data_IF_139954874352
#
_entry.id   IF_139954874352
#
_cell.length_a   1.000
_cell.length_b   1.000
_cell.length_c   1.000
_cell.angle_alpha   90.00
_cell.angle_beta   90.00
_cell.angle_gamma   90.00
#
_symmetry.space_group_name_H-M   'P 1'
#
loop_
_entity.id
_entity.type
_entity.pdbx_description
1 polymer ?
#
# COMPACT_ATOMS: atom_id res chain seq x y z
N UNK A 1 -20.78 79.75 -2.60
CA UNK A 1 -21.01 81.09 -2.12
C UNK A 1 -19.89 82.11 -3.49
N UNK A 2 -21.04 81.72 -4.31
CA UNK A 2 -20.08 81.98 -5.85
C UNK A 2 -20.20 83.44 -6.43
N UNK A 3 -19.15 83.92 -6.64
CA UNK A 3 -18.71 85.34 -7.27
C UNK A 3 -19.45 85.73 -8.46
N UNK A 4 -19.93 84.65 -9.21
CA UNK A 4 -20.56 85.29 -9.84
C UNK A 4 -22.56 86.03 -10.43
N UNK A 5 -22.80 86.74 -9.10
CA UNK A 5 -23.97 87.82 -9.22
C UNK A 5 -24.15 88.54 -10.38
N UNK A 6 -24.24 87.96 -11.19
CA UNK A 6 -25.00 88.93 -12.98
C UNK A 6 -25.53 90.36 -12.28
N UNK A 7 -25.70 90.75 -11.13
CA UNK A 7 -26.45 91.86 -10.75
C UNK A 7 -25.28 93.47 -10.41
N UNK A 8 -24.08 92.95 -10.84
CA UNK A 8 -23.02 93.47 -10.27
C UNK A 8 -22.35 94.40 -11.20
N UNK A 9 -23.22 95.10 -11.92
CA UNK A 9 -22.66 96.22 -13.58
C UNK A 9 -21.76 97.51 -13.19
N UNK A 10 -20.98 97.42 -11.91
CA UNK A 10 -20.45 98.37 -11.59
C UNK A 10 -19.20 98.25 -11.77
N UNK A 11 -18.31 97.18 -12.43
CA UNK A 11 -16.88 97.24 -13.15
C UNK A 11 -16.40 96.70 -14.39
N UNK A 12 -17.20 97.27 -15.39
CA UNK A 12 -17.51 96.70 -17.13
C UNK A 12 -16.76 97.72 -17.56
N UNK A 13 -16.03 97.86 -18.22
CA UNK A 13 -15.25 99.06 -19.58
C UNK A 13 -16.66 98.91 -20.13
N UNK A 14 -17.45 99.93 -20.45
CA UNK A 14 -18.10 99.86 -21.72
C UNK A 14 -17.57 99.79 -23.19
N UNK A 15 -17.58 98.34 -23.89
CA UNK A 15 -16.90 98.60 -25.02
C UNK A 15 -18.31 98.19 -26.31
N UNK A 16 -18.15 99.19 -27.01
CA UNK A 16 -19.09 99.40 -28.42
C UNK A 16 -18.91 98.48 -29.56
N UNK A 17 -18.24 97.69 -29.29
CA UNK A 17 -18.09 96.38 -30.61
C UNK A 17 -18.49 95.35 -30.29
N UNK A 18 -19.65 95.38 -29.41
CA UNK A 18 -20.25 94.34 -29.04
C UNK A 18 -21.22 94.08 -29.25
N UNK A 19 -21.93 93.05 -29.86
CA UNK A 19 -23.56 92.25 -30.13
C UNK A 19 -24.24 92.54 -28.92
N UNK A 20 -25.14 93.15 -29.13
CA UNK A 20 -26.00 93.76 -28.08
C UNK A 20 -27.43 93.18 -27.67
N UNK A 21 -27.34 91.65 -28.78
CA UNK A 21 -28.08 90.46 -28.38
C UNK A 21 -28.67 90.06 -26.55
N UNK A 22 -29.29 90.00 -26.90
CA UNK A 22 -29.78 89.40 -25.09
C UNK A 22 -28.74 87.80 -25.19
N UNK A 23 -29.20 87.02 -26.11
CA UNK A 23 -28.80 85.57 -26.32
C UNK A 23 -26.40 86.26 -26.48
N UNK A 24 -26.09 87.24 -26.74
CA UNK A 24 -24.87 87.04 -26.59
C UNK A 24 -24.23 88.27 -25.49
N UNK A 25 -25.05 88.69 -24.37
CA UNK A 25 -24.91 88.61 -23.12
C UNK A 25 -24.31 87.74 -22.27
N UNK A 26 -22.85 88.21 -21.66
CA UNK A 26 -22.20 87.28 -20.79
C UNK A 26 -23.21 86.34 -19.96
N UNK A 27 -24.11 87.43 -19.14
CA UNK A 27 -25.06 86.32 -18.11
C UNK A 27 -25.62 85.42 -18.45
N UNK A 28 -26.48 85.70 -20.20
CA UNK A 28 -27.25 84.89 -21.15
C UNK A 28 -26.49 83.47 -21.49
N UNK A 29 -24.94 83.82 -22.15
CA UNK A 29 -24.23 82.64 -22.58
C UNK A 29 -23.92 81.64 -20.95
N UNK A 30 -23.18 82.16 -20.31
CA UNK A 30 -22.81 81.65 -18.80
C UNK A 30 -24.32 80.64 -18.36
N UNK A 31 -25.19 81.77 -18.39
CA UNK A 31 -26.04 80.64 -17.66
C UNK A 31 -27.08 79.27 -18.72
N UNK A 32 -26.86 79.51 -20.13
CA UNK A 32 -26.56 78.79 -20.71
C UNK A 32 -25.76 77.74 -20.75
N UNK A 33 -24.94 78.08 -20.70
CA UNK A 33 -23.54 76.76 -20.57
C UNK A 33 -24.04 76.66 -19.15
N UNK A 34 -24.08 76.48 -18.17
CA UNK A 34 -24.56 76.42 -17.24
C UNK A 34 -25.43 74.96 -16.88
N UNK A 35 -26.65 75.33 -17.29
CA UNK A 35 -27.89 74.49 -17.42
C UNK A 35 -27.44 73.49 -18.64
N UNK A 36 -26.68 73.57 -19.62
CA UNK A 36 -26.42 72.57 -20.74
C UNK A 36 -25.34 71.74 -19.92
N UNK A 37 -24.28 72.16 -19.10
CA UNK A 37 -23.29 71.06 -18.22
C UNK A 37 -24.11 70.49 -16.93
N UNK A 38 -25.26 70.63 -16.56
CA UNK A 38 -25.92 70.20 -15.19
C UNK A 38 -26.11 68.95 -15.78
N UNK A 39 -26.57 68.78 -16.93
CA UNK A 39 -26.99 67.36 -17.09
C UNK A 39 -25.90 65.92 -17.70
N UNK A 40 -24.59 66.96 -17.98
CA UNK A 40 -23.68 65.82 -18.10
C UNK A 40 -22.57 65.52 -16.80
N UNK A 41 -23.31 66.69 -15.83
CA UNK A 41 -21.89 66.48 -14.29
C UNK A 41 -22.99 65.67 -14.02
N UNK A 42 -24.27 65.73 -14.07
CA UNK A 42 -24.87 64.98 -12.71
C UNK A 42 -24.71 63.46 -13.11
N UNK A 43 -24.89 63.26 -15.20
CA UNK A 43 -24.20 61.47 -14.87
C UNK A 43 -23.06 61.36 -15.08
N UNK A 44 -21.99 61.94 -14.45
CA UNK A 44 -20.90 62.15 -14.54
C UNK A 44 -20.30 62.39 -13.09
N UNK A 45 -20.99 62.90 -12.22
CA UNK A 45 -20.56 62.86 -10.74
C UNK A 45 -20.95 61.63 -10.23
N UNK A 46 -20.05 61.69 -8.80
CA UNK A 46 -20.24 60.90 -7.90
C UNK A 46 -21.03 61.09 -6.85
N UNK A 47 -22.17 60.81 -6.19
CA UNK A 47 -22.78 61.34 -5.52
C UNK A 47 -22.32 61.19 -4.02
N UNK A 48 -21.67 59.98 -3.88
CA UNK A 48 -21.07 59.72 -2.85
C UNK A 48 -19.78 60.38 -1.92
N UNK A 49 -19.12 60.82 -0.33
CA UNK A 49 -18.75 61.44 0.13
C UNK A 49 -17.13 61.66 -0.28
N UNK A 50 -15.77 62.09 -0.94
CA UNK A 50 -15.16 61.99 -1.21
C UNK A 50 -14.02 61.42 0.11
N UNK A 51 -14.45 61.25 1.01
CA UNK A 51 -13.80 61.30 2.04
C UNK A 51 -13.93 59.53 2.71
N UNK A 52 -14.95 59.57 2.34
CA UNK A 52 -15.95 57.73 2.04
C UNK A 52 -15.73 56.47 1.69
N UNK A 53 -14.45 56.09 2.23
CA UNK A 53 -13.46 54.94 1.27
C UNK A 53 -14.96 53.84 0.96
N UNK A 54 -15.43 53.48 1.88
CA UNK A 54 -16.28 52.41 1.75
C UNK A 54 -17.98 52.61 1.11
N UNK A 55 -18.05 53.79 1.04
CA UNK A 55 -19.43 54.51 0.58
C UNK A 55 -20.36 53.93 1.71
N UNK A 56 -20.08 53.75 3.48
CA UNK A 56 -20.45 53.89 4.52
C UNK A 56 -21.78 54.58 4.68
N UNK A 57 -21.77 55.92 4.50
CA UNK A 57 -23.20 56.65 4.37
C UNK A 57 -24.05 56.51 2.97
N UNK A 58 -23.75 56.10 1.83
CA UNK A 58 -24.42 55.65 1.05
C UNK A 58 -25.78 54.31 0.84
N UNK A 59 -24.34 53.51 1.99
CA UNK A 59 -24.91 51.80 1.93
C UNK A 59 -26.15 51.64 2.63
N UNK A 60 -25.61 52.82 4.64
CA UNK A 60 -26.76 53.14 5.26
C UNK A 60 -27.68 53.76 4.78
N UNK A 61 -28.20 54.50 3.88
CA UNK A 61 -29.41 55.03 2.90
C UNK A 61 -30.10 54.03 2.35
N UNK A 62 -28.90 52.89 1.70
CA UNK A 62 -29.73 52.20 0.82
C UNK A 62 -30.16 50.82 1.76
N UNK A 63 -29.60 50.33 2.49
CA UNK A 63 -29.79 49.35 3.72
C UNK A 63 -31.50 49.37 4.45
N UNK A 64 -31.60 51.15 4.82
CA UNK A 64 -32.67 51.58 5.28
C UNK A 64 -33.56 51.63 4.26
N UNK A 65 -33.34 51.26 2.88
CA UNK A 65 -34.50 51.59 2.18
C UNK A 65 -34.58 50.25 1.16
N UNK A 66 -35.71 48.94 1.31
CA UNK A 66 -35.69 47.87 0.36
C UNK A 66 -35.37 48.07 -1.12
N UNK A 67 -36.31 48.90 -1.34
CA UNK A 67 -35.57 49.12 -2.95
C UNK A 67 -34.27 50.20 -3.65
N UNK A 68 -33.48 50.28 -2.73
CA UNK A 68 -32.08 51.00 -3.06
C UNK A 68 -31.08 49.90 -3.31
N UNK A 69 -30.71 49.60 -3.99
CA UNK A 69 -29.39 49.02 -4.21
C UNK A 69 -28.21 49.77 -4.44
N UNK A 70 -27.12 49.70 -3.37
CA UNK A 70 -25.84 50.40 -3.81
C UNK A 70 -24.69 49.83 -3.89
N UNK A 71 -24.17 50.27 -4.87
CA UNK A 71 -22.35 49.63 -5.45
C UNK A 71 -21.63 51.04 -5.52
N UNK A 72 -20.80 50.72 -4.58
CA UNK A 72 -19.29 51.48 -4.73
C UNK A 72 -18.82 51.83 -6.04
N UNK A 73 -18.96 51.82 -7.06
CA UNK A 73 -17.94 52.02 -7.90
C UNK A 73 -17.97 50.15 -9.14
N UNK A 74 -16.92 50.85 -9.96
CA UNK A 74 -16.76 49.17 -10.75
C UNK A 74 -15.52 49.46 -10.30
N UNK A 75 -15.14 48.28 -9.86
CA UNK A 75 -13.26 47.79 -9.61
C UNK A 75 -13.12 47.67 -8.54
N UNK A 76 -11.73 47.28 -7.86
CA UNK A 76 -11.34 46.89 -6.87
C UNK A 76 -10.79 47.97 -5.93
N UNK A 77 -10.98 49.21 -6.24
CA UNK A 77 -10.61 50.23 -5.57
C UNK A 77 -11.65 51.18 -5.45
N UNK A 78 -12.35 50.63 -4.45
CA UNK A 78 -13.50 51.87 -3.75
C UNK A 78 -12.87 53.75 -4.01
N UNK A 79 -12.99 54.59 -3.59
CA UNK A 79 -12.66 55.69 -3.73
C UNK A 79 -11.40 56.05 -3.90
N UNK A 80 -10.66 56.55 -5.20
CA UNK A 80 -9.08 56.77 -4.26
C UNK A 80 -8.33 55.55 -4.30
N UNK A 81 -9.03 54.59 -4.42
CA UNK A 81 -7.85 52.87 -4.55
C UNK A 81 -8.17 52.53 -3.12
N UNK A 82 -8.53 53.14 -1.72
CA UNK A 82 -8.48 52.92 -0.27
C UNK A 82 -8.67 51.67 0.34
N UNK A 83 -9.37 50.79 -0.59
CA UNK A 83 -10.17 49.77 -0.21
C UNK A 83 -9.01 47.91 -1.02
N UNK A 84 -8.11 48.59 -1.65
CA UNK A 84 -7.78 47.77 -2.79
C UNK A 84 -6.96 46.62 -1.54
N UNK A 85 -6.25 46.58 -0.63
CA UNK A 85 -5.97 45.86 0.58
C UNK A 85 -7.13 45.06 0.90
N UNK A 86 -8.03 45.47 1.41
CA UNK A 86 -8.69 44.80 1.93
C UNK A 86 -9.49 44.06 0.76
N UNK A 87 -9.25 44.35 -0.60
CA UNK A 87 -9.88 43.81 -1.60
C UNK A 87 -8.81 42.30 -2.15
N UNK A 88 -7.43 42.94 -1.81
CA UNK A 88 -6.40 41.85 -2.06
C UNK A 88 -6.38 40.59 -1.04
N UNK A 89 -7.22 41.04 0.62
CA UNK A 89 -7.01 40.32 1.43
C UNK A 89 -7.82 39.29 1.54
N UNK A 90 -9.06 39.70 1.16
CA UNK A 90 -10.17 38.36 0.86
C UNK A 90 -9.81 37.43 -0.50
N UNK A 91 -8.98 38.12 -1.48
CA UNK A 91 -8.93 37.20 -2.54
C UNK A 91 -7.43 36.31 -2.48
N UNK A 92 -6.22 37.17 -1.27
CA UNK A 92 -5.61 36.16 -1.10
C UNK A 92 -4.89 35.62 -0.65
N UNK A 93 -6.15 35.78 0.88
CA UNK A 93 -5.10 36.15 2.48
C UNK A 93 -4.97 35.09 3.01
N UNK A 94 -5.93 33.94 2.94
CA UNK A 94 -5.85 32.65 4.38
C UNK A 94 -5.52 31.91 3.69
N UNK A 95 -5.56 31.32 2.47
CA UNK A 95 -5.55 30.28 1.83
C UNK A 95 -5.66 29.90 0.45
N UNK A 96 -4.76 30.23 -0.72
CA UNK A 96 -5.75 29.79 -2.16
C UNK A 96 -5.53 28.66 -2.04
N UNK A 97 -6.80 27.93 -2.09
CA UNK A 97 -7.47 26.64 -1.92
C UNK A 97 -6.94 25.74 -2.77
N UNK A 98 -6.64 26.65 -4.47
CA UNK A 98 -6.21 25.71 -5.39
C UNK A 98 -4.51 26.60 -5.70
N UNK A 99 -3.03 26.01 -4.94
CA UNK A 99 -2.17 26.65 -5.11
C UNK A 99 -1.09 27.09 -6.30
N UNK A 100 -2.08 26.25 -7.40
CA UNK A 100 -2.09 26.60 -9.11
C UNK A 100 -1.03 25.92 -8.64
N UNK A 101 -0.63 24.45 -8.83
CA UNK A 101 0.68 23.88 -9.01
C UNK A 101 0.21 22.82 -9.71
N UNK A 102 0.84 21.86 -10.46
CA UNK A 102 0.46 20.60 -11.24
C UNK A 102 0.03 19.65 -10.02
N UNK A 103 -1.25 18.96 -10.36
CA UNK A 103 -1.89 18.17 -9.71
C UNK A 103 -1.33 16.69 -10.49
N UNK A 104 -1.32 16.30 -9.87
CA UNK A 104 -0.15 14.79 -10.50
C UNK A 104 -1.48 13.73 -10.05
N UNK A 105 -2.26 13.89 -11.34
CA UNK A 105 -3.03 12.54 -10.86
C UNK A 105 -2.90 11.40 -11.47
N UNK A 106 -2.32 10.63 -10.06
CA UNK A 106 -2.34 9.06 -9.48
C UNK A 106 -3.27 8.22 -10.48
N UNK A 107 -3.08 7.80 -11.72
CA UNK A 107 -4.23 6.66 -12.63
C UNK A 107 -4.50 5.70 -11.02
N UNK A 108 -5.77 5.31 -11.40
CA UNK A 108 -6.26 3.63 -10.07
C UNK A 108 -5.16 2.86 -10.75
N UNK A 109 -4.71 1.97 -9.78
CA UNK A 109 -4.28 0.46 -9.98
C UNK A 109 -5.12 -0.25 -10.95
N UNK A 110 -6.24 0.10 -11.37
CA UNK A 110 -7.20 -0.46 -12.35
C UNK A 110 -8.01 0.32 -12.87
N UNK A 111 -8.28 0.34 -14.15
CA UNK A 111 -9.24 0.70 -15.27
C UNK A 111 -10.42 0.82 -15.67
N UNK A 112 -11.02 -0.46 -14.97
CA UNK A 112 -12.38 -0.94 -14.74
C UNK A 112 -12.47 -1.77 -13.60
N UNK A 113 -14.28 -2.35 -13.41
CA UNK A 113 -14.15 -3.09 -12.57
C UNK A 113 -13.64 -4.83 -12.87
N UNK A 114 -13.11 -5.03 -12.27
CA UNK A 114 -12.95 -6.71 -13.14
C UNK A 114 -14.07 -8.18 -12.91
N UNK A 115 -13.97 -8.99 -13.90
CA UNK A 115 -15.01 -9.59 -13.26
C UNK A 115 -15.26 -10.43 -12.35
N UNK A 116 -16.72 -10.17 -12.08
CA UNK A 116 -16.71 -10.64 -10.56
C UNK A 116 -17.81 -12.14 -10.03
N UNK A 117 -18.03 -12.73 -11.69
CA UNK A 117 -19.09 -13.70 -11.53
C UNK A 117 -18.78 -15.44 -11.27
N UNK A 118 -17.46 -15.35 -10.98
CA UNK A 118 -17.04 -16.09 -9.77
C UNK A 118 -17.52 -16.49 -8.28
N UNK A 119 -17.74 -15.35 -8.20
CA UNK A 119 -18.52 -15.33 -6.76
C UNK A 119 -17.38 -14.73 -5.60
N UNK A 120 -18.08 -15.36 -4.20
CA UNK A 120 -17.08 -14.93 -3.12
C UNK A 120 -16.39 -16.04 -2.96
N UNK A 121 -14.88 -15.85 -3.13
CA UNK A 121 -13.84 -16.99 -3.04
C UNK A 121 -13.56 -17.02 -1.25
N UNK A 122 -13.85 -18.83 -0.97
CA UNK A 122 -13.72 -19.48 -0.04
C UNK A 122 -12.22 -20.33 -0.32
N UNK A 123 -11.24 -19.84 0.23
CA UNK A 123 -9.76 -20.67 0.18
C UNK A 123 -9.89 -21.70 0.93
N UNK A 124 -10.40 -21.91 1.94
CA UNK A 124 -10.57 -23.29 2.94
C UNK A 124 -11.60 -24.16 2.08
N UNK A 125 -12.65 -23.74 1.92
CA UNK A 125 -13.44 -24.66 1.00
C UNK A 125 -12.96 -25.31 -0.61
N UNK A 126 -12.65 -24.38 -1.35
CA UNK A 126 -11.47 -24.78 -2.27
C UNK A 126 -10.29 -25.75 -1.88
N UNK A 127 -9.49 -25.84 -0.79
CA UNK A 127 -8.36 -25.73 -0.65
C UNK A 127 -9.32 -27.72 -0.52
N UNK A 128 -9.85 -27.94 0.19
CA UNK A 128 -10.63 -29.00 0.88
C UNK A 128 -11.16 -30.01 -0.29
N UNK A 129 -11.95 -29.12 -1.46
CA UNK A 129 -11.95 -29.60 -2.40
C UNK A 129 -11.23 -30.17 -3.47
N UNK A 130 -10.30 -29.20 -3.67
CA UNK A 130 -9.05 -29.29 -4.44
C UNK A 130 -8.03 -30.57 -4.06
N UNK A 131 -7.84 -30.60 -2.79
CA UNK A 131 -7.13 -31.52 -2.09
C UNK A 131 -7.51 -32.65 -1.57
N UNK A 132 -8.14 -34.17 -1.79
CA UNK A 132 -8.50 -35.04 -1.55
C UNK A 132 -8.13 -35.06 0.33
N UNK A 133 -8.39 -35.88 0.96
CA UNK A 133 -8.15 -36.47 2.11
C UNK A 133 -7.23 -37.86 1.89
N UNK A 134 -6.09 -37.63 2.56
CA UNK A 134 -4.94 -38.65 1.89
C UNK A 134 -5.32 -40.16 2.16
N UNK A 135 -6.19 -40.93 1.73
CA UNK A 135 -7.02 -42.06 2.21
C UNK A 135 -5.76 -43.47 2.46
N UNK A 136 -4.31 -43.06 1.93
CA UNK A 136 -3.28 -43.81 2.38
C UNK A 136 -2.74 -44.50 3.61
N UNK A 137 -3.70 -45.89 4.23
CA UNK A 137 -3.32 -46.07 5.28
C UNK A 137 -1.77 -46.53 5.28
N UNK A 138 -1.38 -46.14 6.19
CA UNK A 138 0.45 -46.72 6.48
C UNK A 138 0.01 -48.49 6.51
N UNK A 139 0.60 -49.45 5.97
CA UNK A 139 0.47 -50.66 6.04
C UNK A 139 1.04 -50.92 6.95
N UNK A 140 0.10 -51.78 8.14
CA UNK A 140 0.83 -51.83 9.46
C UNK A 140 2.22 -52.07 9.84
N UNK A 141 3.03 -51.65 10.22
CA UNK A 141 4.18 -52.23 10.00
C UNK A 141 3.75 -53.30 10.80
N UNK A 142 4.54 -54.77 10.49
CA UNK A 142 3.90 -55.98 10.70
C UNK A 142 4.96 -55.81 11.88
N UNK A 143 3.92 -56.21 13.34
CA UNK A 143 4.79 -55.47 14.61
C UNK A 143 6.19 -56.78 14.51
N UNK A 144 6.64 -57.80 13.74
CA UNK A 144 7.10 -58.87 14.33
C UNK A 144 8.30 -58.91 12.71
N UNK A 145 8.30 -57.70 12.31
CA UNK A 145 9.14 -57.35 10.98
C UNK A 145 10.18 -56.34 11.48
N UNK A 146 11.48 -57.56 12.18
CA UNK A 146 12.51 -56.87 12.92
C UNK A 146 12.25 -56.63 13.82
N UNK A 147 11.84 -57.52 14.94
CA UNK A 147 11.88 -58.31 16.33
C UNK A 147 12.62 -59.39 16.14
N UNK A 148 13.94 -59.89 16.99
CA UNK A 148 13.94 -61.32 17.62
C UNK A 148 12.91 -61.44 18.18
N UNK A 149 12.04 -62.47 18.13
CA UNK A 149 11.66 -63.59 19.12
C UNK A 149 12.36 -64.56 19.53
N UNK A 150 12.37 -64.68 21.08
CA UNK A 150 13.41 -65.59 21.81
C UNK A 150 12.34 -66.77 21.49
N UNK A 151 13.15 -67.59 21.50
CA UNK A 151 12.81 -69.53 21.07
C UNK A 151 12.32 -69.24 19.97
N UNK A 152 12.59 -68.93 18.72
CA UNK A 152 12.18 -68.98 17.72
C UNK A 152 12.83 -70.41 16.89
N UNK A 153 13.99 -70.57 17.35
CA UNK A 153 14.33 -72.12 17.49
C UNK A 153 14.01 -72.70 18.39
N UNK A 154 13.29 -73.88 18.38
CA UNK A 154 13.47 -74.72 19.88
C UNK A 154 14.84 -75.29 20.13
N UNK A 155 14.82 -74.99 21.63
CA UNK A 155 15.84 -75.33 21.63
C UNK A 155 16.25 -76.92 21.62
N UNK A 156 17.71 -77.39 21.80
CA UNK A 156 17.72 -79.10 21.65
C UNK A 156 17.24 -79.70 23.54
N UNK A 157 16.90 -80.45 23.40
CA UNK A 157 16.78 -81.54 24.18
C UNK A 157 18.09 -81.31 24.87
N UNK A 158 17.68 -81.16 26.49
CA UNK A 158 19.31 -80.99 27.44
C UNK A 158 20.62 -82.32 26.93
N UNK A 159 19.62 -83.57 26.82
CA UNK A 159 20.43 -84.47 27.21
C UNK A 159 21.10 -84.94 26.06
N UNK A 160 19.94 -84.35 24.39
CA UNK A 160 21.00 -84.32 23.18
C UNK A 160 22.05 -83.56 23.16
N UNK A 161 21.99 -81.94 24.08
CA UNK A 161 22.30 -81.28 23.75
C UNK A 161 24.37 -81.61 24.76
N UNK A 162 23.88 -82.30 25.28
CA UNK A 162 25.39 -82.63 26.22
C UNK A 162 25.99 -83.58 25.81
N UNK A 163 25.22 -84.82 24.76
CA UNK A 163 25.77 -85.79 24.33
C UNK A 163 26.71 -85.91 22.98
N UNK A 164 26.15 -84.43 22.17
CA UNK A 164 26.15 -84.35 20.54
C UNK A 164 27.39 -83.46 20.64
N UNK A 165 27.56 -82.77 21.30
CA UNK A 165 28.33 -81.61 21.58
C UNK A 165 30.34 -82.07 21.48
N UNK A 166 29.97 -83.30 22.21
CA UNK A 166 31.21 -83.69 23.00
C UNK A 166 32.05 -84.68 22.05
N UNK A 167 32.41 -85.25 21.70
CA UNK A 167 33.54 -85.64 20.96
C UNK A 167 34.13 -86.96 21.60
N UNK A 168 33.62 -87.19 22.91
CA UNK A 168 34.04 -88.42 23.36
C UNK A 168 33.14 -89.47 23.45
N UNK A 169 32.02 -88.94 22.97
CA UNK A 169 30.42 -89.78 23.08
C UNK A 169 30.18 -90.40 21.55
N UNK A 170 30.76 -89.03 20.54
CA UNK A 170 30.84 -89.48 18.82
C UNK A 170 31.98 -90.09 18.51
N UNK A 171 32.73 -90.30 19.05
CA UNK A 171 34.60 -90.57 18.27
C UNK A 171 34.93 -92.08 19.22
N UNK A 172 34.30 -93.01 18.53
CA UNK A 172 34.93 -94.39 19.34
C UNK A 172 36.08 -94.78 19.97
N UNK A 173 37.44 -94.09 18.97
CA UNK A 173 38.19 -94.08 18.82
C UNK A 173 39.32 -93.29 20.22
N UNK A 174 38.59 -92.71 20.68
CA UNK A 174 38.92 -91.82 21.50
C UNK A 174 39.31 -92.23 23.01
N UNK A 175 38.91 -93.76 22.99
CA UNK A 175 38.67 -93.99 24.76
C UNK A 175 38.81 -95.44 24.71
N UNK A 176 39.31 -96.24 23.39
CA UNK A 176 39.24 -97.72 23.04
C UNK A 176 37.69 -97.96 22.79
N UNK A 177 37.70 -99.06 21.57
CA UNK A 177 36.63 -99.39 21.14
C UNK A 177 35.93 -100.34 22.36
N UNK A 178 34.39 -99.33 22.45
CA UNK A 178 33.58 -100.11 23.55
C UNK A 178 32.52 -100.88 23.06
N UNK A 179 32.03 -100.49 21.46
CA UNK A 179 31.53 -101.62 20.92
C UNK A 179 31.58 -102.05 19.47
N UNK A 180 32.43 -103.43 19.16
CA UNK A 180 32.94 -104.10 18.55
C UNK A 180 34.44 -103.58 18.14
N UNK A 181 35.68 -105.18 18.51
CA UNK A 181 36.63 -104.63 18.81
C UNK A 181 37.73 -104.10 17.59
N UNK A 182 38.38 -103.55 16.95
CA UNK A 182 39.28 -103.40 16.61
C UNK A 182 39.65 -103.72 14.80
N UNK A 183 39.29 -102.92 13.84
CA UNK A 183 39.37 -103.38 12.56
C UNK A 183 40.23 -104.88 12.33
N UNK A 184 40.21 -106.14 12.36
CA UNK A 184 40.88 -106.81 11.86
C UNK A 184 42.16 -106.47 11.05
N UNK A 185 41.75 -105.86 9.98
CA UNK A 185 42.85 -104.94 8.97
C UNK A 185 43.85 -104.36 9.60
N UNK A 186 43.20 -103.63 10.51
CA UNK A 186 43.95 -102.32 11.51
C UNK A 186 44.97 -103.76 12.07
N UNK A 187 44.85 -104.95 12.99
CA UNK A 187 46.07 -105.63 13.65
C UNK A 187 46.73 -106.68 12.58
N UNK A 188 46.29 -106.43 11.23
CA UNK A 188 47.15 -107.24 10.39
C UNK A 188 48.29 -106.51 9.58
N UNK A 189 47.84 -104.84 9.58
CA UNK A 189 48.55 -103.59 9.33
C UNK A 189 49.54 -103.81 10.10
N UNK A 190 49.34 -103.57 11.89
CA UNK A 190 50.08 -103.25 12.99
C UNK A 190 51.32 -105.06 13.21
N UNK A 191 50.53 -106.18 12.56
CA UNK A 191 51.49 -107.02 12.65
C UNK A 191 52.51 -107.13 11.46
N UNK A 192 51.96 -106.65 10.10
CA UNK A 192 53.46 -106.36 9.01
C UNK A 192 53.64 -105.00 9.50
N UNK A 193 53.39 -103.94 10.00
CA UNK A 193 54.71 -102.70 9.89
C UNK A 193 55.41 -103.57 11.32
N UNK A 194 55.17 -104.01 12.44
CA UNK A 194 56.32 -104.91 13.52
C UNK A 194 57.37 -105.91 12.90
N UNK A 195 56.58 -106.27 11.49
CA UNK A 195 57.71 -107.60 10.95
C UNK A 195 58.67 -106.90 10.10
N UNK A 196 58.37 -105.58 9.48
CA UNK A 196 59.20 -104.43 8.26
C UNK A 196 60.03 -103.57 9.01
N UNK A 197 59.72 -103.04 10.37
CA UNK A 197 60.00 -102.27 11.18
C UNK A 197 61.46 -103.37 12.07
N UNK A 198 61.27 -104.73 12.30
CA UNK A 198 61.93 -105.63 13.10
C UNK A 198 62.88 -105.85 11.87
N UNK A 199 62.42 -106.20 11.04
CA UNK A 199 63.68 -106.47 9.77
C UNK A 199 64.78 -105.53 9.05
N UNK A 200 64.13 -104.23 9.69
CA UNK A 200 65.04 -102.95 8.77
C UNK A 200 65.50 -102.48 9.83
N UNK A 201 66.16 -103.15 11.06
CA UNK A 201 67.06 -102.60 11.96
C UNK A 201 68.40 -102.40 11.69
N UNK A 202 68.76 -102.64 10.37
CA UNK A 202 70.17 -102.47 9.75
C UNK A 202 70.06 -100.73 8.58
N UNK A 203 69.05 -100.09 8.47
CA UNK A 203 69.34 -99.23 7.82
C UNK A 203 68.82 -97.88 8.68
N UNK A 204 69.04 -97.65 10.06
CA UNK A 204 69.00 -96.15 10.60
C UNK A 204 70.49 -95.96 11.68
N UNK A 205 71.29 -95.07 10.95
CA UNK A 205 71.75 -94.13 11.57
C UNK A 205 70.78 -92.83 11.18
#
# INVERSE_FOLDING_TARGET
MDGNNCANYQTREWATNQLGGLKDDECAIESYNREREGVGNYMLSNFKPCNDCGATSARNIAIAQPLMQVSDGVGWGANGGCRIDHDSNVRHGTKITNPNVVQQLFSRPYLTVPYMGNGCFRPDDESELRFSEQTGEKRSCNVLSGVTIDNFFTPMIPHLSDHVQHHSHLIEDTHGWIRGGEATRQNLKEVDYKRVCSTNNHLRK
#
